data_IF_266110278816
#
_entry.id   IF_266110278816
#
_cell.length_a   1.000
_cell.length_b   1.000
_cell.length_c   1.000
_cell.angle_alpha   90.00
_cell.angle_beta   90.00
_cell.angle_gamma   90.00
#
_symmetry.space_group_name_H-M   'P 1'
#
loop_
_entity.id
_entity.type
_entity.pdbx_description
1 polymer ?
#
# COMPACT_ATOMS: atom_id res chain seq x y z
N UNK A 1 -36.13 35.65 16.17
CA UNK A 1 -36.79 36.16 15.04
C UNK A 1 -35.78 37.49 13.92
N UNK A 2 -34.88 37.30 12.79
CA UNK A 2 -35.88 37.50 11.86
C UNK A 2 -35.56 35.46 10.91
N UNK A 3 -36.51 35.49 10.00
CA UNK A 3 -36.41 34.99 8.91
C UNK A 3 -35.56 34.89 8.08
N UNK A 4 -34.53 34.43 7.26
CA UNK A 4 -34.10 34.45 6.06
C UNK A 4 -34.26 33.55 5.07
N UNK A 5 -34.77 33.42 4.25
CA UNK A 5 -35.37 33.49 2.94
C UNK A 5 -34.24 33.06 1.51
N UNK A 6 -33.77 31.95 1.39
CA UNK A 6 -33.13 31.88 0.65
C UNK A 6 -34.03 31.03 -0.77
N UNK A 7 -33.34 31.81 -2.00
CA UNK A 7 -34.28 31.56 -3.24
C UNK A 7 -33.42 30.60 -4.02
N UNK A 8 -34.26 29.26 -4.33
CA UNK A 8 -33.53 28.36 -5.56
C UNK A 8 -33.63 29.14 -6.64
N UNK A 9 -32.38 29.18 -7.33
CA UNK A 9 -32.61 29.03 -8.83
C UNK A 9 -32.05 27.98 -9.23
N UNK A 10 -32.77 27.48 -10.50
CA UNK A 10 -32.87 26.30 -11.18
C UNK A 10 -32.10 26.66 -12.24
N UNK A 11 -30.82 26.55 -13.05
CA UNK A 11 -30.44 26.50 -14.19
C UNK A 11 -30.48 25.14 -15.34
N UNK A 12 -31.04 24.64 -16.20
CA UNK A 12 -31.65 23.52 -16.93
C UNK A 12 -31.01 24.21 -18.38
N UNK A 13 -30.09 23.49 -18.53
CA UNK A 13 -29.33 23.67 -19.91
C UNK A 13 -28.72 22.02 -20.67
N UNK A 14 -29.58 21.11 -21.43
CA UNK A 14 -29.15 20.58 -22.31
C UNK A 14 -28.42 20.85 -23.63
N UNK A 15 -27.64 20.99 -23.63
CA UNK A 15 -27.16 20.50 -25.56
C UNK A 15 -26.08 19.97 -25.82
N UNK A 16 -26.42 19.22 -26.96
CA UNK A 16 -25.91 17.73 -27.69
C UNK A 16 -25.28 18.61 -28.71
N UNK A 17 -24.09 18.13 -29.15
CA UNK A 17 -22.85 18.04 -29.97
C UNK A 17 -23.67 17.28 -31.78
N UNK A 18 -22.96 17.61 -32.39
CA UNK A 18 -23.80 17.01 -33.85
C UNK A 18 -22.49 16.03 -34.46
N UNK A 19 -22.74 15.35 -35.15
CA UNK A 19 -22.49 14.37 -36.23
C UNK A 19 -21.40 14.49 -37.42
N UNK A 20 -19.99 14.51 -36.99
CA UNK A 20 -19.55 15.38 -38.30
C UNK A 20 -19.05 13.50 -39.64
N UNK A 21 -19.34 14.14 -40.81
CA UNK A 21 -19.20 13.38 -41.92
C UNK A 21 -18.15 12.87 -42.22
N UNK A 22 -17.37 11.81 -42.91
CA UNK A 22 -16.75 11.42 -43.52
C UNK A 22 -16.84 11.92 -45.11
N UNK A 23 -15.92 12.31 -45.73
CA UNK A 23 -15.60 11.73 -47.57
C UNK A 23 -14.19 11.25 -47.74
N UNK A 24 -14.95 10.40 -48.88
CA UNK A 24 -14.07 9.29 -49.18
C UNK A 24 -13.74 10.18 -50.46
N UNK A 25 -12.71 10.00 -50.79
CA UNK A 25 -11.74 10.51 -52.29
C UNK A 25 -10.64 9.55 -52.62
N UNK A 26 -10.93 8.33 -54.03
CA UNK A 26 -10.37 7.74 -54.71
C UNK A 26 -9.13 7.99 -55.07
N UNK A 27 -8.35 7.05 -55.60
CA UNK A 27 -6.83 6.95 -55.61
C UNK A 27 -6.92 6.98 -57.62
N UNK A 28 -5.88 7.55 -57.90
CA UNK A 28 -5.18 7.28 -59.54
C UNK A 28 -4.27 6.34 -59.44
N UNK A 29 -4.48 5.37 -60.33
CA UNK A 29 -3.48 4.13 -60.96
C UNK A 29 -2.77 4.79 -61.89
N UNK A 30 -1.24 4.70 -61.94
CA UNK A 30 -0.76 4.42 -63.20
C UNK A 30 0.02 3.55 -62.54
N UNK A 31 0.59 3.00 -64.35
CA UNK A 31 0.92 1.34 -64.69
C UNK A 31 2.46 1.70 -64.90
N UNK A 32 2.92 0.69 -65.73
CA UNK A 32 4.74 0.34 -65.50
C UNK A 32 5.74 1.03 -66.25
N UNK A 33 6.79 1.25 -66.21
CA UNK A 33 8.01 1.58 -66.35
C UNK A 33 8.78 0.29 -66.34
N UNK A 34 9.57 -0.15 -67.58
CA UNK A 34 10.53 -1.11 -67.02
C UNK A 34 11.93 -0.95 -66.89
N UNK A 35 12.62 -2.20 -66.48
CA UNK A 35 13.70 -1.81 -66.03
C UNK A 35 14.89 -1.50 -66.81
N UNK A 36 16.21 -1.38 -65.88
CA UNK A 36 17.15 -2.14 -66.31
C UNK A 36 17.94 -3.16 -65.04
N UNK A 37 18.19 -4.12 -65.75
CA UNK A 37 18.99 -5.60 -64.62
C UNK A 37 20.36 -5.06 -64.45
N UNK A 38 20.61 -4.68 -63.07
CA UNK A 38 22.19 -4.99 -62.88
C UNK A 38 22.61 -6.09 -61.89
N UNK A 39 23.77 -6.88 -62.06
CA UNK A 39 23.63 -8.18 -61.16
C UNK A 39 23.76 -7.93 -59.86
N UNK A 40 23.75 -8.76 -58.98
CA UNK A 40 23.90 -9.06 -58.04
C UNK A 40 25.59 -9.02 -57.46
N UNK A 41 25.96 -7.83 -56.66
CA UNK A 41 27.17 -7.92 -55.77
C UNK A 41 26.87 -8.25 -54.59
N UNK A 42 27.31 -9.50 -54.21
CA UNK A 42 27.43 -10.15 -52.42
C UNK A 42 27.60 -9.66 -51.81
N UNK A 43 27.60 -8.52 -51.56
CA UNK A 43 28.42 -8.22 -49.72
C UNK A 43 28.16 -9.32 -49.27
N UNK A 44 28.92 -9.59 -47.96
CA UNK A 44 29.18 -10.71 -46.97
C UNK A 44 27.59 -10.05 -45.98
N UNK A 45 26.95 -10.56 -45.66
CA UNK A 45 26.05 -10.73 -44.82
C UNK A 45 26.57 -10.93 -43.22
N UNK A 46 27.04 -9.85 -42.57
CA UNK A 46 27.17 -9.87 -41.19
C UNK A 46 26.27 -10.06 -40.31
N UNK A 47 25.75 -11.79 -40.19
CA UNK A 47 24.77 -11.75 -39.19
C UNK A 47 24.88 -10.69 -37.82
N UNK A 48 23.62 -10.58 -37.46
CA UNK A 48 23.23 -9.53 -36.26
C UNK A 48 23.65 -10.60 -35.15
N UNK A 49 25.04 -9.93 -34.20
CA UNK A 49 25.17 -10.20 -33.08
C UNK A 49 23.95 -9.92 -31.84
N UNK A 50 23.40 -11.07 -31.72
CA UNK A 50 22.51 -10.53 -30.54
C UNK A 50 23.10 -10.40 -29.63
N UNK A 51 22.98 -9.30 -29.22
CA UNK A 51 23.94 -8.95 -27.62
C UNK A 51 23.46 -10.12 -26.87
N UNK A 52 23.66 -10.39 -25.50
CA UNK A 52 22.96 -11.53 -24.37
C UNK A 52 21.94 -10.48 -23.91
N UNK A 53 21.04 -10.62 -23.97
CA UNK A 53 19.99 -10.14 -23.17
C UNK A 53 19.98 -10.65 -21.81
N UNK A 54 20.19 -9.39 -20.94
CA UNK A 54 20.38 -9.76 -19.09
C UNK A 54 18.95 -10.47 -18.85
N UNK A 55 18.82 -11.23 -17.72
CA UNK A 55 17.58 -11.99 -17.55
C UNK A 55 16.68 -10.55 -16.81
N UNK A 56 15.66 -10.69 -17.00
CA UNK A 56 14.57 -9.55 -16.54
C UNK A 56 15.23 -9.64 -14.80
N UNK A 57 15.25 -8.52 -14.47
CA UNK A 57 15.47 -8.19 -13.12
C UNK A 57 14.15 -8.43 -12.18
N UNK A 58 14.29 -9.26 -11.24
CA UNK A 58 12.69 -9.57 -10.65
C UNK A 58 13.14 -9.28 -9.31
N UNK A 59 11.95 -8.13 -8.58
CA UNK A 59 11.35 -7.69 -7.29
C UNK A 59 11.03 -8.36 -7.15
N UNK A 60 10.90 -8.42 -5.77
CA UNK A 60 10.26 -8.98 -4.53
C UNK A 60 9.67 -8.65 -3.15
N UNK A 61 8.36 -8.54 -3.16
CA UNK A 61 7.97 -7.98 -1.90
C UNK A 61 8.83 -8.54 -0.56
N UNK A 62 9.33 -7.49 0.26
CA UNK A 62 10.35 -8.14 1.43
C UNK A 62 10.22 -8.38 2.22
N UNK A 63 8.60 -8.54 2.40
CA UNK A 63 7.95 -9.15 3.74
C UNK A 63 7.21 -10.40 3.24
N UNK A 64 6.08 -10.78 2.15
CA UNK A 64 6.02 -11.63 1.82
C UNK A 64 6.77 -12.43 0.96
N UNK A 65 7.72 -12.40 0.17
CA UNK A 65 8.81 -13.11 -0.98
C UNK A 65 7.69 -12.95 -2.46
N UNK A 66 7.08 -12.34 -2.79
CA UNK A 66 5.67 -12.39 -3.55
C UNK A 66 6.58 -11.59 -4.50
N UNK A 67 6.43 -11.95 -5.91
CA UNK A 67 7.56 -11.20 -7.26
C UNK A 67 5.98 -9.75 -7.21
N UNK A 68 7.18 -8.64 -7.76
CA UNK A 68 6.59 -7.72 -7.61
C UNK A 68 7.08 -6.75 -9.02
N UNK A 69 6.40 -6.08 -9.23
CA UNK A 69 6.62 -5.44 -10.88
C UNK A 69 7.61 -4.59 -10.97
N UNK A 70 7.49 -3.71 -10.00
CA UNK A 70 8.29 -2.60 -9.45
C UNK A 70 9.09 -2.74 -7.86
N UNK A 71 10.35 -2.32 -7.50
CA UNK A 71 10.77 -2.44 -6.09
C UNK A 71 10.18 -1.27 -5.31
N UNK A 72 9.96 -1.53 -3.93
CA UNK A 72 9.08 -0.58 -3.38
C UNK A 72 10.09 0.30 -2.81
N UNK A 73 9.78 1.72 -2.92
CA UNK A 73 10.38 2.48 -2.65
C UNK A 73 10.24 3.74 -1.54
N UNK A 74 8.78 3.43 -0.84
CA UNK A 74 8.41 3.70 0.85
C UNK A 74 9.11 3.18 1.69
N UNK A 75 9.12 3.05 3.19
CA UNK A 75 9.27 2.66 4.19
C UNK A 75 7.75 1.95 4.34
N UNK A 76 7.80 0.70 5.52
CA UNK A 76 6.40 0.33 5.49
C UNK A 76 5.94 1.64 6.60
N UNK A 77 4.45 1.25 6.58
CA UNK A 77 3.84 1.51 7.68
C UNK A 77 3.04 0.68 8.95
N UNK A 78 2.89 0.46 10.01
CA UNK A 78 2.44 -0.21 10.77
C UNK A 78 0.89 0.21 11.45
N UNK A 79 -0.39 -0.56 11.35
CA UNK A 79 -1.32 -0.04 12.43
C UNK A 79 -1.65 -1.07 13.09
N UNK A 80 -1.74 -0.19 14.31
CA UNK A 80 -2.41 -0.81 15.50
C UNK A 80 -4.26 -1.60 15.14
N UNK A 81 -4.11 -2.39 15.20
CA UNK A 81 -5.34 -2.70 14.98
C UNK A 81 -6.15 -3.19 16.56
N UNK A 82 -7.70 -2.95 16.66
CA UNK A 82 -8.35 -3.46 17.79
C UNK A 82 -8.73 -5.01 17.96
N UNK A 83 -8.50 -6.00 18.20
CA UNK A 83 -8.75 -7.10 18.03
C UNK A 83 -9.78 -7.51 19.36
N UNK A 84 -10.68 -7.15 19.49
CA UNK A 84 -11.84 -7.48 20.14
C UNK A 84 -13.12 -7.60 19.52
N UNK A 85 -13.95 -8.56 19.95
CA UNK A 85 -14.87 -8.66 19.54
C UNK A 85 -16.41 -7.21 19.36
N UNK A 86 -16.21 -6.70 19.95
CA UNK A 86 -17.22 -5.39 20.05
C UNK A 86 -16.31 -4.59 18.62
N UNK A 87 -15.21 -4.39 17.90
CA UNK A 87 -14.41 -3.73 17.15
C UNK A 87 -14.63 -4.32 15.85
N UNK A 88 -15.10 -5.65 15.59
CA UNK A 88 -15.44 -6.60 14.62
C UNK A 88 -16.71 -5.81 13.44
N UNK A 89 -16.01 -6.21 12.32
CA UNK A 89 -15.42 -6.59 11.98
C UNK A 89 -14.04 -6.00 11.68
N UNK A 90 -13.03 -6.39 11.22
CA UNK A 90 -11.72 -5.02 10.79
C UNK A 90 -11.37 -5.23 9.34
N UNK A 91 -11.72 -3.68 8.95
CA UNK A 91 -11.37 -3.23 7.73
C UNK A 91 -9.70 -2.79 7.28
N UNK A 92 -9.27 -2.93 6.01
CA UNK A 92 -7.98 -3.06 5.45
C UNK A 92 -7.12 -4.07 5.87
N UNK A 93 -7.01 -5.31 6.94
CA UNK A 93 -6.22 -6.31 7.20
C UNK A 93 -6.25 -7.11 6.63
N UNK A 94 -6.74 -7.67 5.69
CA UNK A 94 -6.05 -8.70 5.10
C UNK A 94 -5.66 -8.29 3.67
N UNK A 95 -5.16 -6.72 3.56
CA UNK A 95 -4.54 -6.52 2.75
C UNK A 95 -3.11 -6.32 3.19
N UNK A 96 -2.39 -6.47 4.29
CA UNK A 96 -1.88 -6.47 4.85
C UNK A 96 -0.38 -7.83 4.80
N UNK A 97 0.42 -7.46 4.27
CA UNK A 97 1.67 -7.84 4.37
C UNK A 97 2.22 -8.68 5.49
N UNK A 98 2.10 -8.42 6.32
CA UNK A 98 2.17 -9.10 7.45
C UNK A 98 1.14 -9.09 8.78
N UNK A 99 0.32 -9.64 9.44
CA UNK A 99 -0.10 -9.24 10.51
C UNK A 99 0.00 -10.04 12.02
N UNK A 100 0.71 -9.23 13.15
CA UNK A 100 0.93 -9.67 14.33
C UNK A 100 -0.30 -9.81 15.36
N UNK A 101 -0.47 -10.68 15.98
CA UNK A 101 -1.52 -10.89 16.85
C UNK A 101 -0.49 -10.96 18.12
N UNK A 102 -0.59 -10.32 19.34
CA UNK A 102 -0.09 -10.37 20.46
C UNK A 102 -1.01 -9.84 21.73
N UNK A 103 -1.04 -10.35 22.53
CA UNK A 103 -1.18 -10.09 23.87
C UNK A 103 -1.24 -8.78 24.45
N UNK A 104 -2.23 -7.79 24.50
CA UNK A 104 -2.15 -6.64 24.94
C UNK A 104 -2.67 -6.14 27.13
N UNK A 105 -3.27 -7.42 27.06
CA UNK A 105 -3.52 -7.48 28.51
C UNK A 105 -3.96 -8.49 29.02
N UNK A 106 -4.74 -8.88 30.22
CA UNK A 106 -5.16 -10.49 30.49
C UNK A 106 -6.08 -11.40 29.62
N UNK A 107 -6.56 -10.51 29.02
CA UNK A 107 -7.98 -11.32 28.11
C UNK A 107 -7.92 -10.44 26.88
N UNK A 108 -7.41 -10.14 26.25
CA UNK A 108 -7.42 -9.21 25.18
C UNK A 108 -6.00 -9.10 24.08
N UNK A 109 -5.69 -9.51 22.95
CA UNK A 109 -5.29 -9.38 21.80
C UNK A 109 -5.71 -8.07 20.72
N UNK A 110 -4.03 -7.29 20.59
CA UNK A 110 -4.03 -6.32 19.99
C UNK A 110 -3.09 -6.92 18.42
N UNK A 111 -3.67 -6.43 17.37
CA UNK A 111 -2.98 -6.72 16.00
C UNK A 111 -1.72 -5.55 15.97
N UNK A 112 -1.14 -5.98 14.67
CA UNK A 112 -0.56 -4.79 14.59
C UNK A 112 -0.48 -5.23 12.55
N UNK A 113 -1.27 -4.47 11.74
CA UNK A 113 -0.66 -4.79 10.14
C UNK A 113 0.40 -4.05 9.97
N UNK A 114 1.01 -4.85 9.33
CA UNK A 114 2.67 -3.89 8.21
C UNK A 114 2.20 -3.86 7.07
N UNK A 115 2.17 -3.11 6.28
CA UNK A 115 2.22 -2.90 5.12
C UNK A 115 3.23 -1.96 4.08
N UNK A 116 4.01 -3.22 3.41
CA UNK A 116 5.69 -3.14 2.83
C UNK A 116 5.36 -1.86 1.52
N UNK A 117 4.09 -1.66 1.10
CA UNK A 117 4.30 -0.33 0.59
C UNK A 117 2.91 0.42 0.66
N UNK A 118 2.85 1.67 1.61
CA UNK A 118 1.56 2.47 2.10
C UNK A 118 1.36 2.89 0.80
N UNK A 119 1.36 2.92 -0.44
CA UNK A 119 0.74 3.21 -1.37
C UNK A 119 -0.31 2.84 -1.90
N UNK A 120 -0.47 1.13 -1.64
CA UNK A 120 -1.57 0.03 -1.60
C UNK A 120 -2.52 0.11 -0.66
N UNK A 121 -1.92 0.54 0.73
CA UNK A 121 -2.79 0.78 1.90
C UNK A 121 -3.83 1.73 1.41
N UNK A 122 -5.32 1.30 1.31
CA UNK A 122 -6.44 1.89 1.74
C UNK A 122 -6.71 1.69 3.29
N UNK A 123 -8.23 2.53 3.57
CA UNK A 123 -8.19 2.54 4.72
C UNK A 123 -8.57 1.22 5.99
N UNK A 124 -7.74 1.62 6.77
CA UNK A 124 -7.66 0.57 7.58
C UNK A 124 -7.52 0.89 9.18
N UNK A 125 -8.81 0.04 10.02
CA UNK A 125 -9.11 0.17 11.21
C UNK A 125 -10.04 -1.33 11.91
N UNK A 126 -10.68 -1.08 12.66
CA UNK A 126 -10.52 0.06 14.08
C UNK A 126 -8.87 -0.04 14.52
N UNK A 127 -8.83 1.50 14.57
CA UNK A 127 -6.95 1.71 14.94
C UNK A 127 -7.12 2.07 16.47
N UNK A 128 -6.61 1.49 17.50
CA UNK A 128 -6.49 0.99 18.81
C UNK A 128 -4.65 1.56 19.28
N UNK A 129 -5.02 1.92 20.66
CA UNK A 129 -3.46 2.80 21.27
C UNK A 129 -2.27 1.68 21.54
N UNK A 130 -0.75 1.84 20.83
CA UNK A 130 0.06 1.59 21.29
C UNK A 130 0.66 0.68 21.66
N UNK A 131 1.10 -0.49 22.17
CA UNK A 131 1.92 -1.32 23.49
C UNK A 131 3.63 -1.28 22.92
N UNK A 132 4.16 -1.79 23.58
CA UNK A 132 5.51 -2.04 23.64
C UNK A 132 6.05 -2.90 22.91
N UNK A 133 5.60 -3.81 22.80
CA UNK A 133 6.02 -5.11 20.98
C UNK A 133 5.37 -4.51 19.98
N UNK A 134 4.56 -3.27 20.05
CA UNK A 134 4.73 -2.47 18.92
C UNK A 134 5.98 -1.98 18.27
N UNK A 135 6.16 -0.96 19.23
CA UNK A 135 7.39 -0.52 19.21
C UNK A 135 9.09 -1.17 18.80
N UNK A 136 8.88 -2.57 19.51
CA UNK A 136 9.55 -3.40 19.22
C UNK A 136 9.75 -4.22 17.77
N UNK A 137 8.54 -4.34 17.37
CA UNK A 137 8.36 -4.77 15.79
C UNK A 137 8.59 -3.27 14.96
N UNK A 138 7.83 -2.02 15.32
CA UNK A 138 8.27 -1.07 14.12
C UNK A 138 9.78 -0.80 14.29
N UNK A 139 10.78 -1.09 15.01
CA UNK A 139 12.09 -1.32 14.99
C UNK A 139 12.37 -2.20 14.16
N UNK A 140 12.11 -3.59 14.02
CA UNK A 140 12.87 -4.11 13.59
C UNK A 140 12.42 -4.02 11.90
N UNK A 141 11.12 -3.73 11.76
CA UNK A 141 10.35 -3.66 10.12
C UNK A 141 10.60 -2.07 9.82
N UNK A 142 11.24 -1.14 10.33
CA UNK A 142 11.45 0.58 10.37
C UNK A 142 10.44 0.43 9.91
N UNK A 143 9.12 0.48 10.49
CA UNK A 143 8.13 0.75 10.21
C UNK A 143 7.76 2.52 10.77
N UNK A 144 7.18 2.57 9.98
CA UNK A 144 6.16 4.20 10.79
C UNK A 144 4.96 3.70 11.18
N UNK A 145 4.39 4.10 12.65
CA UNK A 145 3.72 3.71 13.34
C UNK A 145 2.14 4.50 13.75
N UNK A 146 0.79 3.85 13.18
CA UNK A 146 0.19 4.28 13.19
C UNK A 146 -0.68 3.63 14.31
N UNK A 147 -1.02 4.74 15.00
CA UNK A 147 -2.08 4.43 16.34
C UNK A 147 -3.29 5.36 17.19
N UNK A 148 -3.38 5.25 17.69
CA UNK A 148 -4.32 6.40 18.78
C UNK A 148 -3.92 6.01 20.59
N UNK A 149 -3.48 7.23 20.01
CA UNK A 149 -2.36 7.00 21.54
C UNK A 149 -1.52 5.87 22.91
N UNK A 150 -1.81 6.15 23.41
CA UNK A 150 -1.17 4.85 24.72
C UNK A 150 -1.13 5.07 25.89
N UNK A 151 -0.34 4.39 27.09
CA UNK A 151 -0.39 5.45 28.43
C UNK A 151 1.50 5.64 28.41
N UNK A 152 1.25 6.82 29.44
CA UNK A 152 2.28 7.24 29.37
C UNK A 152 3.75 7.07 29.08
N UNK A 153 4.11 5.41 29.95
CA UNK A 153 5.45 4.80 29.79
C UNK A 153 5.93 4.41 28.25
N UNK A 154 4.14 4.15 27.46
CA UNK A 154 3.89 3.62 25.86
C UNK A 154 4.12 4.59 25.14
N UNK A 155 3.60 5.65 25.61
CA UNK A 155 4.05 6.62 24.60
C UNK A 155 5.43 7.60 24.70
N UNK A 156 6.23 7.21 25.53
CA UNK A 156 7.89 7.18 26.18
C UNK A 156 8.14 6.95 25.06
N UNK A 157 8.16 5.50 25.36
CA UNK A 157 9.24 4.33 24.10
C UNK A 157 8.45 5.15 22.85
N UNK A 158 7.53 4.90 22.76
CA UNK A 158 7.05 5.99 21.06
C UNK A 158 7.85 6.29 20.69
N UNK A 159 7.85 7.93 21.39
CA UNK A 159 8.43 8.71 20.70
C UNK A 159 9.77 8.41 20.96
N UNK A 160 10.68 8.31 21.80
CA UNK A 160 12.37 7.51 21.99
C UNK A 160 12.86 7.23 20.99
N UNK A 161 11.76 6.34 20.19
CA UNK A 161 12.14 5.22 19.41
C UNK A 161 11.47 4.79 17.96
N UNK A 162 11.11 5.21 17.88
CA UNK A 162 9.87 5.22 16.55
C UNK A 162 9.48 6.81 16.17
N UNK A 163 9.34 6.49 14.82
CA UNK A 163 8.42 7.47 13.77
C UNK A 163 7.31 6.80 13.91
N UNK A 164 6.07 8.09 14.11
CA UNK A 164 4.72 7.36 14.20
C UNK A 164 3.63 8.81 14.35
N UNK A 165 2.84 8.13 13.72
CA UNK A 165 1.50 9.09 13.64
C UNK A 165 0.39 8.54 14.67
N UNK A 166 0.14 9.52 15.80
CA UNK A 166 -1.19 9.33 16.33
C UNK A 166 -2.21 10.01 16.16
N UNK A 167 -2.99 9.38 15.91
CA UNK A 167 -4.66 9.99 15.50
C UNK A 167 -5.00 10.90 16.30
N UNK A 168 -4.42 11.49 17.41
CA UNK A 168 -4.52 12.96 18.44
C UNK A 168 -3.61 13.95 17.36
N UNK A 169 -2.75 13.55 16.81
CA UNK A 169 -2.31 14.95 16.37
C UNK A 169 -2.39 14.54 14.44
N UNK A 170 -2.05 13.50 13.85
CA UNK A 170 -2.10 13.17 12.83
C UNK A 170 -3.36 13.59 12.08
N UNK A 171 -3.68 14.07 10.68
CA UNK A 171 -4.79 14.20 9.86
C UNK A 171 -4.88 13.61 8.93
N UNK A 172 -4.63 11.89 8.93
CA UNK A 172 -4.31 10.96 8.14
C UNK A 172 -5.83 9.90 8.77
N UNK A 173 -6.34 10.24 9.60
CA UNK A 173 -7.29 9.53 10.62
C UNK A 173 -8.87 10.19 10.54
N UNK A 174 -9.73 9.04 10.82
CA UNK A 174 -11.46 9.37 10.71
C UNK A 174 -11.90 9.08 11.53
N UNK A 175 -12.95 9.47 12.01
CA UNK A 175 -13.90 8.32 12.49
C UNK A 175 -15.23 7.69 11.34
N UNK A 176 -15.54 6.52 11.36
CA UNK A 176 -16.09 6.09 10.21
C UNK A 176 -17.75 6.43 11.16
N UNK A 177 -18.41 6.99 10.05
CA UNK A 177 -19.76 7.82 10.72
C UNK A 177 -21.00 6.44 10.30
N UNK A 178 -20.73 5.46 9.03
CA UNK A 178 -21.57 4.35 9.17
C UNK A 178 -21.80 3.46 10.46
N UNK A 179 -20.70 3.04 11.17
CA UNK A 179 -20.33 2.50 12.50
C UNK A 179 -20.96 3.14 13.04
N UNK A 180 -20.60 4.63 13.89
CA UNK A 180 -21.67 4.89 14.96
C UNK A 180 -22.86 4.84 14.68
N UNK A 181 -23.71 5.18 13.42
CA UNK A 181 -24.89 5.07 13.30
C UNK A 181 -25.37 4.07 13.18
N UNK A 182 -24.35 2.68 12.99
CA UNK A 182 -24.63 1.46 13.57
C UNK A 182 -24.64 0.83 15.11
N UNK A 183 -24.53 1.83 15.50
CA UNK A 183 -24.42 1.88 17.48
C UNK A 183 -23.10 0.99 17.63
N UNK A 184 -21.90 1.30 17.19
CA UNK A 184 -20.71 1.19 17.73
C UNK A 184 -20.10 2.56 18.55
N UNK A 185 -19.69 1.58 19.71
CA UNK A 185 -18.75 2.39 20.57
C UNK A 185 -17.72 3.22 19.78
N UNK A 186 -17.40 4.62 20.50
CA UNK A 186 -16.93 5.58 19.69
C UNK A 186 -15.62 5.15 19.28
N UNK A 187 -14.77 4.41 20.10
CA UNK A 187 -13.40 3.42 20.59
C UNK A 187 -13.38 2.52 19.51
N UNK A 188 -14.61 2.08 18.50
CA UNK A 188 -14.05 0.98 17.49
C UNK A 188 -14.61 1.52 16.02
N UNK A 189 -14.42 3.14 15.98
CA UNK A 189 -15.06 3.72 14.92
C UNK A 189 -13.86 4.59 14.07
N UNK A 190 -12.16 4.45 14.90
CA UNK A 190 -11.35 5.18 14.14
C UNK A 190 -10.50 4.22 13.17
N UNK A 191 -10.56 5.18 12.01
CA UNK A 191 -10.04 4.59 10.88
C UNK A 191 -8.46 5.50 10.30
N UNK A 192 -7.85 5.03 9.72
CA UNK A 192 -6.89 5.32 8.63
C UNK A 192 -7.59 6.19 7.41
N UNK A 193 -7.58 6.95 6.97
CA UNK A 193 -7.63 7.50 5.58
C UNK A 193 -6.81 6.39 4.50
N UNK A 194 -6.68 6.86 3.03
CA UNK A 194 -6.00 6.70 2.58
C UNK A 194 -4.21 6.02 2.87
N UNK A 195 -3.59 5.06 2.17
CA UNK A 195 -2.05 5.26 2.30
C UNK A 195 -1.22 6.66 1.86
N UNK A 196 -2.09 7.34 0.98
CA UNK A 196 -1.78 8.33 0.35
C UNK A 196 -1.43 9.27 1.27
N UNK A 197 -2.69 9.43 1.94
CA UNK A 197 -2.94 10.26 3.08
C UNK A 197 -2.01 10.40 4.08
N UNK A 198 -1.82 8.84 4.47
CA UNK A 198 -0.58 8.18 5.44
C UNK A 198 1.16 8.76 5.49
N UNK A 199 1.27 8.37 3.85
CA UNK A 199 2.58 8.99 3.41
C UNK A 199 2.65 10.75 3.40
N UNK A 200 1.37 11.68 3.27
CA UNK A 200 0.88 12.80 3.27
C UNK A 200 1.88 13.43 4.73
N UNK A 201 0.66 12.66 5.66
CA UNK A 201 1.01 12.89 7.07
C UNK A 201 2.36 12.86 7.61
N UNK A 202 3.23 11.54 7.42
CA UNK A 202 4.32 11.44 7.27
C UNK A 202 5.31 12.59 6.81
N UNK A 203 5.17 12.67 6.33
CA UNK A 203 6.32 14.08 5.14
C UNK A 203 6.20 15.10 6.05
N UNK A 204 5.03 15.52 6.42
CA UNK A 204 4.14 16.49 7.03
C UNK A 204 4.84 16.84 8.58
N UNK A 205 5.42 15.47 9.01
CA UNK A 205 5.84 14.98 10.56
C UNK A 205 7.10 15.57 10.14
N UNK A 206 7.52 15.59 9.28
CA UNK A 206 9.71 15.32 8.50
C UNK A 206 10.01 14.32 8.91
N UNK A 207 8.88 13.01 8.40
CA UNK A 207 9.76 11.80 8.54
C UNK A 207 10.08 11.11 7.24
N UNK A 208 11.65 10.40 6.61
CA UNK A 208 11.95 9.98 5.91
C UNK A 208 11.07 8.98 5.08
N UNK A 209 10.23 8.84 4.56
CA UNK A 209 9.67 7.59 4.22
C UNK A 209 10.68 7.34 3.07
N UNK A 210 11.32 7.46 2.38
CA UNK A 210 12.42 6.41 1.72
C UNK A 210 12.91 5.19 2.36
N UNK A 211 12.62 4.28 1.92
CA UNK A 211 13.38 2.78 1.51
C UNK A 211 14.64 2.52 0.54
N UNK A 212 15.70 1.88 0.72
CA UNK A 212 16.54 1.62 0.03
C UNK A 212 16.13 0.54 -0.38
N UNK A 213 16.54 0.42 -1.77
CA UNK A 213 16.27 -0.70 -3.17
C UNK A 213 17.09 -2.08 -1.88
N UNK A 214 16.24 -3.10 -2.16
CA UNK A 214 17.14 -4.24 -1.36
C UNK A 214 16.95 -4.62 -0.09
N UNK A 215 16.38 -3.78 0.83
CA UNK A 215 16.04 -3.85 1.83
C UNK A 215 15.70 -5.26 1.92
N UNK A 216 16.53 -5.49 3.29
CA UNK A 216 15.67 -7.21 3.89
C UNK A 216 15.76 -6.77 5.17
N UNK A 217 14.22 -7.95 5.83
CA UNK A 217 13.81 -8.04 7.09
C UNK A 217 14.58 -8.85 7.85
N UNK A 218 15.44 -10.30 6.62
CA UNK A 218 15.90 -11.33 7.48
C UNK A 218 15.04 -12.55 7.44
N UNK A 219 13.71 -11.94 6.48
CA UNK A 219 13.06 -13.30 6.24
C UNK A 219 13.23 -13.81 4.96
N UNK A 220 13.10 -15.50 5.38
CA UNK A 220 13.32 -16.33 4.16
C UNK A 220 12.19 -17.12 3.79
N UNK A 221 11.99 -17.17 2.31
CA UNK A 221 10.79 -17.63 1.94
C UNK A 221 11.09 -19.03 1.14
N UNK A 222 10.36 -19.96 1.11
CA UNK A 222 10.11 -21.13 0.81
C UNK A 222 9.57 -20.75 -1.25
N UNK A 223 10.72 -21.84 -1.98
CA UNK A 223 10.13 -21.45 -2.94
C UNK A 223 9.01 -22.47 -3.40
N UNK A 224 7.99 -21.88 -4.10
CA UNK A 224 7.12 -22.77 -4.91
C UNK A 224 6.91 -24.47 -4.76
N UNK A 225 6.38 -25.20 -3.90
CA UNK A 225 6.14 -26.22 -3.63
C UNK A 225 6.99 -27.12 -2.81
N UNK A 226 8.00 -25.83 -2.22
CA UNK A 226 9.01 -26.74 -1.10
C UNK A 226 8.21 -27.28 0.78
N UNK A 227 8.26 -27.88 0.91
CA UNK A 227 7.34 -28.40 2.24
C UNK A 227 8.11 -27.21 3.47
N UNK A 228 7.26 -26.87 4.01
CA UNK A 228 7.83 -25.85 5.39
C UNK A 228 8.60 -26.82 6.37
N UNK A 229 9.79 -26.89 6.64
CA UNK A 229 9.87 -27.20 7.55
C UNK A 229 9.63 -27.05 8.67
N UNK A 230 9.28 -28.81 9.18
CA UNK A 230 8.12 -28.87 10.61
C UNK A 230 9.41 -28.25 11.87
N UNK A 231 8.74 -27.12 12.33
CA UNK A 231 9.21 -26.26 13.71
C UNK A 231 9.32 -27.28 14.87
N UNK A 232 10.61 -27.62 14.93
CA UNK A 232 10.81 -28.63 16.12
C UNK A 232 10.86 -27.63 17.91
N UNK A 233 10.20 -28.22 18.53
CA UNK A 233 10.14 -27.58 20.03
C UNK A 233 11.02 -28.78 20.68
N UNK A 234 12.12 -28.28 21.07
CA UNK A 234 12.77 -28.47 22.24
C UNK A 234 12.91 -27.92 23.49
N UNK A 235 12.58 -28.75 24.27
CA UNK A 235 13.12 -28.11 25.81
C UNK A 235 12.02 -26.70 25.64
N UNK A 236 10.82 -26.90 25.15
CA UNK A 236 9.90 -25.78 25.25
C UNK A 236 10.33 -24.88 24.07
N UNK A 237 11.37 -24.21 23.58
CA UNK A 237 11.82 -23.27 22.67
C UNK A 237 11.99 -23.76 20.94
N UNK A 238 10.84 -23.10 20.12
CA UNK A 238 11.13 -23.43 18.92
C UNK A 238 12.78 -23.29 18.14
N UNK A 239 13.03 -24.26 17.43
CA UNK A 239 13.98 -24.46 16.61
C UNK A 239 13.90 -24.67 15.06
#
# INVERSE_FOLDING_TARGET
>A
FPFVLILCMVFAGCAKPPAATEPSTSAPTVAPTSAPTTAPTTAPTTAPTTAPTQPPVVYTNPLTGEEIDKPYSARPVAVTINNIDPALPHFGVNDADIYFEMLCNDYATRGLAIYADPADMGSVGSVRSARYNHVDICLAYNAVLCHAHASDSVMSSVYNNIENLDAFDADCFYRDQGRLDDGYAWEHCLFTTSGEDVLKAAEKAGYDMTQKAGTSYGLHFAKDGAEALPVKIVDGKMQ
#
